data_IF_554608412075
#
_entry.id   IF_554608412075
#
_cell.length_a   1.000
_cell.length_b   1.000
_cell.length_c   1.000
_cell.angle_alpha   90.00
_cell.angle_beta   90.00
_cell.angle_gamma   90.00
#
_symmetry.space_group_name_H-M   'P 1'
#
loop_
_entity.id
_entity.type
_entity.pdbx_description
1 polymer ?
#
# COMPACT_ATOMS: atom_id res chain seq x y z
N UNK A 1 16.21 7.29 0.74
CA UNK A 1 14.97 7.53 0.66
C UNK A 1 14.29 7.63 -0.54
N UNK A 2 13.38 6.59 -1.12
CA UNK A 2 12.21 6.08 -2.34
C UNK A 2 11.46 7.10 -2.24
N UNK A 3 11.52 8.00 -3.29
CA UNK A 3 10.42 9.45 -3.31
C UNK A 3 9.35 8.57 -4.26
N UNK A 4 8.47 9.37 -3.92
CA UNK A 4 6.57 8.57 -4.27
C UNK A 4 6.38 9.06 -5.68
N UNK A 5 5.65 7.94 -6.29
CA UNK A 5 5.00 8.51 -7.52
C UNK A 5 3.44 9.49 -7.32
N UNK A 6 3.32 9.88 -5.95
CA UNK A 6 2.65 10.05 -5.54
C UNK A 6 3.35 12.22 -5.25
N UNK A 7 4.39 11.63 -4.98
CA UNK A 7 5.28 13.36 -4.47
C UNK A 7 6.09 14.51 -5.00
N UNK A 8 5.50 14.27 -5.81
CA UNK A 8 6.08 15.41 -6.51
C UNK A 8 5.27 16.18 -8.09
N UNK A 9 4.29 15.43 -8.89
CA UNK A 9 3.22 15.93 -9.71
C UNK A 9 1.61 16.06 -8.66
N UNK A 10 2.01 14.98 -8.24
CA UNK A 10 -0.03 15.03 -7.60
C UNK A 10 -0.15 16.04 -6.13
N UNK A 11 0.79 15.97 -5.14
CA UNK A 11 0.65 16.79 -3.83
C UNK A 11 0.46 18.07 -4.24
N UNK A 12 1.67 18.37 -5.50
CA UNK A 12 1.14 19.73 -5.57
C UNK A 12 -0.12 20.24 -6.20
N UNK A 13 -0.80 19.21 -7.50
CA UNK A 13 -2.23 19.49 -7.71
C UNK A 13 -2.82 19.56 -6.42
N UNK A 14 -3.13 18.12 -5.25
CA UNK A 14 -4.44 18.59 -4.50
C UNK A 14 -4.05 20.03 -3.78
N UNK A 15 -2.87 20.70 -3.24
CA UNK A 15 -2.62 21.27 -2.71
C UNK A 15 -3.19 22.90 -3.38
N UNK A 16 -3.02 22.57 -4.58
CA UNK A 16 -3.49 23.94 -5.24
C UNK A 16 -5.51 23.74 -5.54
N UNK A 17 -5.84 22.51 -5.77
CA UNK A 17 -6.94 22.32 -5.71
C UNK A 17 -7.75 22.62 -4.18
N UNK A 18 -6.62 22.35 -3.33
CA UNK A 18 -7.51 22.56 -1.42
C UNK A 18 -7.53 24.16 -1.66
N UNK A 19 -6.29 25.23 -2.20
CA UNK A 19 -6.30 26.18 -2.00
C UNK A 19 -7.26 26.95 -2.76
N UNK A 20 -8.25 26.19 -4.55
CA UNK A 20 -9.19 26.95 -5.09
C UNK A 20 -10.56 26.13 -3.93
N UNK A 21 -10.76 25.20 -3.52
CA UNK A 21 -11.61 25.18 -2.58
C UNK A 21 -12.26 26.05 -1.61
N UNK A 22 -11.01 26.37 -0.96
CA UNK A 22 -11.24 27.59 0.07
C UNK A 22 -11.63 29.31 -0.53
N UNK A 23 -11.02 29.11 -1.66
CA UNK A 23 -11.24 30.49 -2.21
C UNK A 23 -13.04 30.68 -3.08
N UNK A 24 -13.34 29.22 -3.29
CA UNK A 24 -14.61 28.98 -3.80
C UNK A 24 -15.69 29.19 -2.84
N UNK A 25 -15.31 29.02 -1.62
CA UNK A 25 -16.55 28.92 -0.91
C UNK A 25 -16.58 30.48 0.17
N UNK A 26 -14.84 30.61 0.22
CA UNK A 26 -15.47 32.36 0.37
C UNK A 26 -16.34 33.46 -0.58
N UNK A 27 -16.12 32.66 -1.92
CA UNK A 27 -17.21 33.19 -2.95
C UNK A 27 -18.52 33.38 -2.24
N UNK A 28 -19.17 31.49 -2.33
CA UNK A 28 -20.11 31.22 -1.72
C UNK A 28 -20.70 31.84 -0.57
N UNK A 29 -19.89 31.74 0.15
CA UNK A 29 -19.91 33.09 1.37
C UNK A 29 -20.49 34.32 1.54
N UNK A 30 -19.96 34.83 0.28
CA UNK A 30 -20.31 36.81 -0.09
C UNK A 30 -20.97 36.79 -1.21
N UNK A 31 -21.57 35.74 -1.79
CA UNK A 31 -22.66 35.52 -2.13
C UNK A 31 -24.16 35.88 -2.03
N UNK A 32 -25.17 35.81 -2.58
CA UNK A 32 -26.59 35.62 -2.04
C UNK A 32 -26.60 34.28 -0.95
N UNK A 33 -27.32 34.59 0.37
CA UNK A 33 -27.50 33.20 1.20
C UNK A 33 -28.61 32.37 0.82
N UNK A 34 -28.46 31.23 -0.40
CA UNK A 34 -29.49 30.44 -1.07
C UNK A 34 -28.86 29.08 -0.07
N UNK A 35 -29.84 28.16 -0.02
CA UNK A 35 -29.66 26.90 0.19
C UNK A 35 -28.51 25.98 -0.91
N UNK A 36 -28.27 26.40 -1.84
CA UNK A 36 -27.58 25.71 -2.93
C UNK A 36 -26.01 25.74 -2.50
N UNK A 37 -25.92 27.02 -2.05
CA UNK A 37 -24.68 27.84 -1.59
C UNK A 37 -24.22 27.10 -0.57
N UNK A 38 -24.72 26.76 0.66
CA UNK A 38 -24.51 25.75 1.81
C UNK A 38 -24.40 24.41 1.28
N UNK A 39 -25.29 24.01 0.88
CA UNK A 39 -25.07 22.61 0.03
C UNK A 39 -23.69 22.21 -1.24
N UNK A 40 -23.71 23.43 -1.65
CA UNK A 40 -22.26 23.41 -2.27
C UNK A 40 -21.05 23.58 -1.37
N UNK A 41 -21.06 24.51 -0.33
CA UNK A 41 -19.91 24.49 0.43
C UNK A 41 -19.71 23.09 0.91
N UNK A 42 -20.69 22.43 2.14
CA UNK A 42 -20.59 21.21 2.31
C UNK A 42 -19.97 20.03 1.36
N UNK A 43 -20.32 20.12 -0.14
CA UNK A 43 -19.90 19.06 -0.80
C UNK A 43 -18.57 19.53 -1.53
N UNK A 44 -17.96 20.78 -1.06
CA UNK A 44 -15.95 21.56 -1.53
C UNK A 44 -15.59 21.23 -0.29
N UNK A 45 -16.18 20.89 0.90
CA UNK A 45 -15.68 20.66 2.53
C UNK A 45 -15.27 19.04 2.50
N UNK A 46 -16.15 18.64 1.81
CA UNK A 46 -16.02 17.26 1.84
C UNK A 46 -15.02 16.81 0.52
N UNK A 47 -14.78 16.75 -0.37
CA UNK A 47 -14.06 16.77 -1.29
C UNK A 47 -12.42 17.31 -0.79
N UNK A 48 -12.50 18.56 -0.01
CA UNK A 48 -11.52 18.67 0.36
C UNK A 48 -10.77 18.02 1.71
N UNK A 49 -11.58 17.33 2.10
CA UNK A 49 -11.34 16.45 3.56
C UNK A 49 -11.08 15.11 2.72
N UNK A 50 -11.80 14.46 1.85
CA UNK A 50 -10.83 13.39 1.06
C UNK A 50 -9.66 13.21 -0.18
N UNK A 51 -9.36 14.77 -0.26
CA UNK A 51 -8.13 15.21 -0.75
C UNK A 51 -7.05 15.13 0.17
N UNK A 52 -7.42 15.89 1.70
CA UNK A 52 -6.72 15.75 2.70
C UNK A 52 -6.53 13.87 3.30
N UNK A 53 -7.31 13.11 2.93
CA UNK A 53 -7.14 11.96 3.17
C UNK A 53 -6.33 11.20 2.10
N UNK A 54 -6.24 11.24 1.29
CA UNK A 54 -5.12 11.08 -0.10
C UNK A 54 -3.61 11.63 0.25
N UNK A 55 -3.32 12.81 0.71
CA UNK A 55 -1.82 13.15 1.58
C UNK A 55 -1.46 12.42 2.37
N UNK A 56 -2.91 11.75 3.75
CA UNK A 56 -2.35 11.28 4.82
C UNK A 56 -1.97 9.41 4.45
N UNK A 57 -2.63 8.92 3.43
CA UNK A 57 -2.92 7.27 3.01
C UNK A 57 -1.04 6.80 3.11
N UNK A 58 -1.08 6.18 4.20
CA UNK A 58 0.48 5.67 4.50
C UNK A 58 0.29 4.18 2.78
N UNK A 59 0.91 4.52 1.61
CA UNK A 59 1.66 4.03 1.14
C UNK A 59 2.86 2.72 1.22
N UNK A 60 2.76 1.57 1.44
CA UNK A 60 3.85 0.61 1.55
C UNK A 60 4.60 0.59 0.69
N UNK A 61 5.90 0.78 0.59
CA UNK A 61 6.95 0.40 -0.41
C UNK A 61 6.67 -0.55 -1.11
N UNK A 62 5.88 -2.10 -0.74
CA UNK A 62 5.58 -2.89 -1.63
C UNK A 62 4.15 -2.18 -2.90
N UNK A 63 3.32 -1.48 -2.54
CA UNK A 63 2.53 -1.05 -3.13
C UNK A 63 3.14 -0.08 -4.45
N UNK A 64 4.09 0.88 -3.91
CA UNK A 64 4.51 1.85 -4.87
C UNK A 64 5.27 1.05 -6.11
N UNK A 65 5.87 -0.16 -5.68
CA UNK A 65 6.56 -0.47 -7.09
C UNK A 65 5.67 -1.87 -8.28
N UNK A 66 3.76 -1.49 -7.27
CA UNK A 66 3.08 -2.20 -8.48
C UNK A 66 2.68 -1.78 -9.43
N UNK A 67 2.47 -2.11 -10.68
CA UNK A 67 1.99 -1.37 -11.85
C UNK A 67 0.58 -1.30 -11.92
N UNK A 68 -0.75 -1.84 -11.36
CA UNK A 68 -1.79 -2.03 -10.54
C UNK A 68 -1.83 -0.16 -9.51
N UNK A 69 -0.80 -0.06 -9.05
CA UNK A 69 -0.91 1.18 -7.95
C UNK A 69 -0.35 2.27 -8.71
N UNK A 70 0.64 1.89 -9.67
CA UNK A 70 0.58 3.02 -10.58
C UNK A 70 -0.22 3.45 -11.14
N UNK A 71 -0.89 2.52 -11.89
CA UNK A 71 -2.41 3.03 -12.54
C UNK A 71 -3.22 3.49 -11.95
N UNK A 72 -3.60 3.33 -10.70
CA UNK A 72 -4.44 3.95 -9.77
C UNK A 72 -4.13 5.14 -9.28
N UNK A 73 -2.62 5.47 -9.42
CA UNK A 73 -1.92 6.82 -8.57
C UNK A 73 -1.95 7.60 -10.13
N UNK A 74 -2.26 6.90 -11.29
CA UNK A 74 -2.58 8.17 -12.74
C UNK A 74 -3.72 8.58 -13.02
N UNK A 75 -4.66 7.81 -12.75
CA UNK A 75 -6.06 7.60 -12.01
C UNK A 75 -6.54 8.71 -11.00
N UNK A 76 -5.86 8.92 -10.02
CA UNK A 76 -6.05 9.86 -8.71
C UNK A 76 -6.04 11.39 -9.36
N UNK A 77 -4.52 10.90 -10.48
CA UNK A 77 -3.94 12.30 -10.43
C UNK A 77 -5.11 13.22 -11.74
N UNK A 78 -5.49 12.16 -12.45
CA UNK A 78 -6.32 12.75 -13.44
C UNK A 78 -7.68 13.29 -12.91
N UNK A 79 -8.42 12.97 -11.92
CA UNK A 79 -9.27 13.26 -11.36
C UNK A 79 -9.32 14.16 -10.46
N UNK A 80 -8.08 14.38 -9.75
CA UNK A 80 -7.85 15.68 -9.07
C UNK A 80 -7.12 16.99 -10.12
N UNK A 81 -6.84 16.30 -11.21
CA UNK A 81 -6.67 17.28 -12.34
C UNK A 81 -7.88 17.99 -12.62
N UNK A 82 -9.08 16.91 -12.72
CA UNK A 82 -10.34 17.16 -13.64
C UNK A 82 -10.68 17.86 -12.13
N UNK A 83 -10.94 17.84 -11.29
CA UNK A 83 -11.70 18.59 -10.05
C UNK A 83 -11.35 20.03 -10.10
N UNK A 84 -9.88 19.95 -10.12
CA UNK A 84 -8.85 21.50 -10.86
C UNK A 84 -10.07 22.61 -11.17
N UNK A 85 -9.78 21.70 -12.81
CA UNK A 85 -9.96 22.53 -14.20
C UNK A 85 -11.80 22.73 -13.68
N UNK A 86 -12.48 22.32 -13.24
CA UNK A 86 -13.64 22.45 -12.90
C UNK A 86 -13.91 23.70 -11.69
N UNK A 87 -13.16 23.62 -10.85
CA UNK A 87 -13.21 24.49 -9.94
C UNK A 87 -12.70 25.96 -10.41
N UNK A 88 -11.39 25.61 -11.44
CA UNK A 88 -10.72 27.09 -12.00
C UNK A 88 -12.10 27.47 -13.16
N UNK A 89 -12.68 27.17 -13.72
CA UNK A 89 -13.48 27.28 -14.45
C UNK A 89 -15.16 27.99 -13.94
N UNK A 90 -15.29 27.32 -12.63
CA UNK A 90 -16.40 27.93 -12.06
C UNK A 90 -15.80 29.23 -11.85
N UNK A 91 -14.48 29.59 -10.42
CA UNK A 91 -14.01 30.64 -10.16
C UNK A 91 -13.50 31.46 -11.15
N UNK A 92 -13.01 31.66 -12.30
CA UNK A 92 -12.93 32.24 -13.60
C UNK A 92 -14.24 32.61 -13.68
N UNK A 93 -15.57 32.31 -13.82
CA UNK A 93 -16.31 32.24 -14.35
C UNK A 93 -17.69 33.61 -13.41
N UNK A 94 -17.24 33.29 -12.23
CA UNK A 94 -17.72 33.45 -11.36
C UNK A 94 -16.56 35.55 -10.92
N UNK A 95 -15.57 35.02 -10.92
CA UNK A 95 -14.69 36.69 -11.27
C UNK A 95 -14.71 37.25 -12.67
N UNK A 96 -15.31 37.16 -13.37
CA UNK A 96 -15.07 37.48 -14.91
C UNK A 96 -15.48 38.95 -14.50
N UNK A 97 -16.41 39.61 -13.82
CA UNK A 97 -16.98 40.39 -13.26
C UNK A 97 -16.96 41.14 -12.23
N UNK A 98 -16.25 42.34 -12.24
CA UNK A 98 -16.32 42.69 -10.64
C UNK A 98 -17.57 44.00 -10.81
N UNK A 99 -17.86 43.91 -8.81
CA UNK A 99 -18.36 45.12 -8.34
C UNK A 99 -20.37 44.87 -8.76
N UNK A 100 -21.20 45.48 -9.05
CA UNK A 100 -22.61 45.66 -8.95
C UNK A 100 -23.15 44.37 -10.28
N UNK A 101 -22.37 44.12 -11.47
CA UNK A 101 -22.66 43.59 -12.33
C UNK A 101 -22.29 42.04 -11.83
N UNK A 102 -21.27 41.73 -10.95
CA UNK A 102 -20.98 40.62 -10.57
C UNK A 102 -21.70 39.96 -9.76
N UNK A 103 -22.66 40.51 -8.81
CA UNK A 103 -23.64 40.54 -7.67
C UNK A 103 -25.09 40.18 -8.47
N UNK A 104 -25.47 41.03 -9.80
CA UNK A 104 -26.29 41.07 -10.45
C UNK A 104 -26.28 39.65 -11.38
N UNK A 105 -24.96 39.36 -12.01
CA UNK A 105 -24.61 38.32 -12.59
C UNK A 105 -24.57 36.86 -11.39
N UNK A 106 -24.60 36.71 -10.36
CA UNK A 106 -25.00 36.11 -9.22
C UNK A 106 -26.19 35.52 -9.20
N UNK A 107 -26.56 36.40 -8.91
CA UNK A 107 -28.40 36.44 -8.46
C UNK A 107 -29.44 35.89 -9.64
N UNK A 108 -28.76 36.32 -11.19
CA UNK A 108 -29.49 35.84 -11.94
C UNK A 108 -29.13 34.77 -12.71
N UNK A 109 -27.85 34.03 -12.24
CA UNK A 109 -27.25 32.63 -12.49
C UNK A 109 -27.20 31.44 -11.30
N UNK A 110 -27.81 32.10 -10.50
CA UNK A 110 -27.78 31.69 -8.88
C UNK A 110 -28.10 30.64 -8.38
N UNK A 111 -29.10 29.61 -8.99
CA UNK A 111 -29.60 28.22 -9.13
C UNK A 111 -29.17 26.85 -9.81
N UNK A 112 -29.48 27.63 -11.10
CA UNK A 112 -29.11 26.53 -12.20
C UNK A 112 -27.39 26.07 -12.08
N UNK A 113 -26.40 27.04 -12.14
CA UNK A 113 -25.24 26.53 -12.54
C UNK A 113 -24.80 26.60 -11.30
N UNK A 114 -24.59 26.61 -9.94
CA UNK A 114 -24.26 26.48 -8.60
C UNK A 114 -25.15 24.62 -8.20
N UNK A 115 -26.54 24.31 -8.46
CA UNK A 115 -26.68 23.05 -8.86
C UNK A 115 -25.89 22.52 -9.80
N UNK A 116 -25.82 22.61 -10.93
CA UNK A 116 -24.97 21.93 -12.09
C UNK A 116 -23.50 21.75 -11.89
N UNK A 117 -22.76 22.62 -11.10
CA UNK A 117 -21.56 23.12 -10.00
C UNK A 117 -21.55 21.73 -9.23
N UNK A 118 -22.36 21.80 -7.98
CA UNK A 118 -22.63 21.27 -7.11
C UNK A 118 -22.73 19.39 -7.71
N UNK A 119 -23.59 19.40 -8.77
CA UNK A 119 -23.85 17.92 -9.23
C UNK A 119 -22.81 17.55 -9.78
N UNK A 120 -21.46 18.21 -10.59
CA UNK A 120 -20.37 17.60 -11.38
C UNK A 120 -19.36 17.02 -9.79
N UNK A 121 -18.92 18.29 -8.55
CA UNK A 121 -18.29 18.21 -7.48
C UNK A 121 -19.07 16.38 -7.34
N UNK A 122 -20.27 16.52 -7.01
CA UNK A 122 -20.56 14.93 -6.35
C UNK A 122 -20.02 14.04 -7.30
N UNK A 123 -20.25 14.00 -8.44
CA UNK A 123 -19.94 13.29 -9.53
C UNK A 123 -18.19 12.71 -9.58
N UNK A 124 -17.80 14.06 -9.52
CA UNK A 124 -15.96 13.65 -9.14
C UNK A 124 -15.33 13.13 -7.89
N UNK A 125 -16.41 13.22 -6.66
CA UNK A 125 -16.19 13.21 -5.27
C UNK A 125 -16.43 11.45 -5.25
N UNK A 126 -17.58 11.19 -5.34
CA UNK A 126 -17.84 9.33 -6.42
C UNK A 126 -17.15 8.25 -6.88
N UNK A 127 -16.50 9.80 -7.91
CA UNK A 127 -15.09 8.38 -9.07
C UNK A 127 -14.22 8.89 -7.52
N UNK A 128 -13.56 9.63 -7.33
CA UNK A 128 -12.38 9.65 -6.39
C UNK A 128 -12.60 8.39 -5.22
N UNK A 129 -13.59 8.35 -4.62
CA UNK A 129 -13.65 7.60 -3.79
C UNK A 129 -13.58 6.23 -3.83
N UNK A 130 -14.14 5.90 -5.56
CA UNK A 130 -14.15 4.34 -5.89
C UNK A 130 -12.55 4.28 -6.09
N UNK A 131 -12.10 5.08 -6.92
CA UNK A 131 -10.49 5.18 -6.88
C UNK A 131 -9.94 4.75 -5.76
N UNK A 132 -10.16 5.41 -4.53
CA UNK A 132 -9.55 5.33 -3.26
C UNK A 132 -9.82 3.79 -2.57
N UNK A 133 -11.12 3.44 -2.64
CA UNK A 133 -11.72 2.47 -2.24
C UNK A 133 -10.91 1.25 -3.00
N UNK A 134 -10.27 1.35 -4.26
CA UNK A 134 -9.78 0.39 -4.86
C UNK A 134 -8.45 0.28 -4.53
N UNK A 135 -7.85 1.34 -4.42
CA UNK A 135 -6.29 1.55 -3.48
C UNK A 135 -6.11 0.59 -2.43
N UNK A 136 -7.52 0.80 -1.41
CA UNK A 136 -7.67 0.23 0.10
C UNK A 136 -7.43 -1.26 -0.62
N UNK A 137 -8.54 -1.78 -1.11
CA UNK A 137 -8.73 -3.02 -1.50
C UNK A 137 -6.94 -3.85 -2.30
N UNK A 138 -7.00 -3.16 -3.08
CA UNK A 138 -5.59 -3.75 -3.64
C UNK A 138 -4.39 -3.67 -2.61
N UNK A 139 -4.41 -2.77 -2.01
CA UNK A 139 -3.23 -2.62 -0.75
C UNK A 139 -3.59 -3.85 0.17
N UNK A 140 -4.53 -4.28 0.27
CA UNK A 140 -5.25 -5.23 1.47
C UNK A 140 -4.57 -6.31 1.14
N UNK A 141 -5.12 -6.68 -0.52
CA UNK A 141 -4.37 -8.27 -1.48
C UNK A 141 -3.15 -8.04 -1.36
N UNK A 142 -2.37 -7.16 -1.71
CA UNK A 142 -0.68 -6.98 -1.51
C UNK A 142 -0.29 -7.63 -0.12
N UNK A 143 -0.91 -7.15 0.91
CA UNK A 143 -0.43 -7.58 1.91
C UNK A 143 -0.90 -8.91 2.47
N UNK A 144 -1.70 -9.13 2.10
CA UNK A 144 -2.29 -10.57 2.38
C UNK A 144 -1.68 -11.51 1.66
N UNK A 145 -0.92 -11.45 -0.26
CA UNK A 145 -0.11 -11.95 -0.76
C UNK A 145 1.12 -12.22 0.13
N UNK A 146 1.78 -11.36 0.79
CA UNK A 146 3.22 -11.25 1.34
C UNK A 146 3.27 -12.01 3.26
N UNK A 147 2.11 -12.04 3.57
CA UNK A 147 1.95 -12.90 4.66
C UNK A 147 1.52 -14.22 3.77
N UNK A 148 1.05 -14.73 3.08
CA UNK A 148 1.35 -15.70 2.70
C UNK A 148 2.85 -16.48 1.89
N UNK A 149 3.90 -15.67 1.53
CA UNK A 149 4.84 -15.88 0.76
C UNK A 149 5.15 -16.07 1.98
N UNK A 150 5.75 -14.88 3.14
CA UNK A 150 6.29 -15.24 4.19
C UNK A 150 6.18 -16.50 5.24
N UNK A 151 4.54 -16.96 5.54
CA UNK A 151 4.41 -17.98 5.80
C UNK A 151 4.66 -19.25 4.98
N UNK A 152 4.63 -19.34 3.79
CA UNK A 152 5.38 -20.69 2.97
C UNK A 152 7.35 -20.35 3.13
N UNK A 153 8.20 -19.36 3.19
CA UNK A 153 8.95 -19.48 3.51
C UNK A 153 9.48 -20.00 4.67
N UNK A 154 8.65 -19.56 5.52
CA UNK A 154 9.19 -20.00 6.95
C UNK A 154 8.56 -21.71 6.92
N UNK A 155 7.36 -22.16 6.60
CA UNK A 155 7.34 -23.37 6.16
C UNK A 155 8.86 -24.21 5.37
N UNK A 156 9.14 -23.78 4.60
CA UNK A 156 10.36 -24.56 3.40
C UNK A 156 11.45 -24.25 4.27
N UNK A 157 11.76 -23.26 5.01
CA UNK A 157 13.07 -23.53 6.47
C UNK A 157 12.68 -24.46 7.56
N UNK A 158 11.68 -24.63 7.88
CA UNK A 158 10.99 -25.43 8.74
C UNK A 158 11.50 -27.23 8.03
N UNK A 159 10.89 -27.34 6.74
CA UNK A 159 11.00 -28.47 6.61
C UNK A 159 12.82 -28.69 6.27
N UNK A 160 13.05 -27.68 5.73
CA UNK A 160 14.70 -28.25 5.47
C UNK A 160 15.46 -28.19 6.38
N UNK A 161 15.36 -27.66 7.49
CA UNK A 161 16.06 -27.85 8.98
C UNK A 161 15.22 -29.24 9.58
N UNK A 162 14.55 -29.88 9.32
CA UNK A 162 14.14 -31.11 9.82
C UNK A 162 15.00 -31.97 9.53
N UNK A 163 14.95 -31.88 7.95
CA UNK A 163 15.40 -32.72 7.12
C UNK A 163 16.98 -33.13 7.23
N UNK A 164 17.42 -31.92 7.26
CA UNK A 164 18.55 -31.78 7.64
C UNK A 164 18.91 -32.27 9.28
N UNK A 165 18.40 -32.32 10.22
CA UNK A 165 18.09 -32.90 10.86
C UNK A 165 18.22 -34.55 10.73
N UNK A 166 16.95 -35.03 10.34
CA UNK A 166 16.94 -36.26 10.09
C UNK A 166 18.36 -37.33 9.64
N UNK A 167 18.77 -36.04 8.60
CA UNK A 167 19.93 -36.60 7.81
C UNK A 167 21.04 -37.36 8.60
N UNK A 168 21.45 -35.95 9.65
CA UNK A 168 22.71 -35.76 10.51
C UNK A 168 21.81 -37.16 11.68
N UNK A 169 20.97 -37.39 11.71
CA UNK A 169 20.67 -38.61 13.16
C UNK A 169 21.14 -39.54 11.91
N UNK A 170 20.94 -39.81 11.04
CA UNK A 170 20.98 -41.37 10.67
C UNK A 170 22.52 -41.61 10.53
N UNK A 171 23.12 -40.53 9.97
CA UNK A 171 24.49 -40.55 10.00
C UNK A 171 25.36 -40.75 11.74
N UNK A 172 25.02 -40.23 12.41
CA UNK A 172 25.60 -40.32 13.82
C UNK A 172 24.97 -42.17 13.75
N UNK A 173 23.62 -42.55 13.88
CA UNK A 173 23.38 -44.35 13.89
C UNK A 173 24.30 -45.05 12.75
N UNK A 174 24.19 -44.61 11.32
CA UNK A 174 25.51 -44.77 10.85
C UNK A 174 27.16 -45.49 11.70
N UNK A 175 27.64 -44.06 12.37
CA UNK A 175 28.78 -44.34 12.90
C UNK A 175 28.73 -45.13 14.39
N UNK A 176 27.53 -45.04 14.99
CA UNK A 176 27.37 -45.90 16.27
C UNK A 176 27.88 -47.22 15.44
N UNK A 177 26.66 -47.55 14.57
CA UNK A 177 26.80 -49.02 14.34
C UNK A 177 27.88 -49.45 13.92
N UNK A 178 29.29 -48.60 13.05
CA UNK A 178 30.36 -49.24 12.53
C UNK A 178 31.58 -49.18 14.04
N UNK A 179 31.54 -48.40 15.03
CA UNK A 179 32.09 -47.87 16.32
C UNK A 179 31.91 -49.66 17.04
N UNK A 180 30.58 -50.00 16.96
CA UNK A 180 29.99 -51.27 17.42
C UNK A 180 30.46 -52.71 16.85
N UNK A 181 30.71 -52.74 15.65
CA UNK A 181 31.52 -53.38 14.65
C UNK A 181 33.00 -53.35 15.24
N UNK A 182 33.49 -52.69 15.01
CA UNK A 182 35.07 -52.68 15.44
C UNK A 182 35.27 -52.69 16.45
N UNK A 183 34.64 -52.56 17.83
CA UNK A 183 35.18 -53.16 19.06
C UNK A 183 34.49 -54.93 18.88
N UNK A 184 33.23 -54.90 18.91
CA UNK A 184 32.99 -56.45 18.73
C UNK A 184 34.19 -57.34 17.65
N UNK A 185 34.59 -56.61 16.88
CA UNK A 185 35.90 -57.64 15.60
C UNK A 185 36.99 -57.89 17.01
N UNK A 186 37.69 -56.79 17.28
CA UNK A 186 38.93 -56.63 18.60
C UNK A 186 38.53 -57.35 19.03
N UNK A 187 37.28 -57.34 20.02
CA UNK A 187 36.92 -58.71 20.99
C UNK A 187 37.10 -59.78 20.85
N UNK A 188 36.86 -60.35 19.38
CA UNK A 188 37.03 -61.21 19.03
C UNK A 188 38.39 -62.05 18.56
N UNK A 189 39.08 -60.90 18.14
CA UNK A 189 40.45 -60.81 17.99
C UNK A 189 41.12 -61.05 19.28
N UNK A 190 40.82 -60.60 20.16
CA UNK A 190 41.61 -60.59 21.71
C UNK A 190 41.53 -62.36 22.17
N UNK A 191 39.89 -62.61 21.87
CA UNK A 191 39.74 -63.94 22.22
C UNK A 191 40.52 -64.89 21.83
N UNK A 192 40.03 -64.60 20.89
CA UNK A 192 40.23 -65.92 19.23
C UNK A 192 42.14 -66.12 19.58
N UNK A 193 42.75 -64.97 19.63
CA UNK A 193 43.97 -65.23 19.15
C UNK A 193 44.67 -65.93 20.89
N UNK A 194 44.93 -67.13 20.63
CA UNK A 194 45.73 -67.86 21.54
C UNK A 194 47.01 -67.23 21.67
N UNK A 195 47.79 -66.57 23.30
CA UNK A 195 49.19 -66.38 23.42
C UNK A 195 50.03 -66.76 22.95
N UNK A 196 50.17 -67.27 21.75
CA UNK A 196 51.22 -67.73 21.25
C UNK A 196 52.60 -66.88 20.99
N UNK A 197 53.16 -67.43 22.79
CA UNK A 197 54.31 -66.62 22.45
C UNK A 197 55.01 -66.73 24.43
N UNK A 198 55.10 -68.03 24.95
CA UNK A 198 55.86 -68.11 25.98
C UNK A 198 56.87 -69.43 25.69
N UNK A 199 58.06 -69.43 24.64
CA UNK A 199 59.35 -69.36 25.36
C UNK A 199 59.57 -71.26 25.47
N UNK A 200 60.20 -71.53 24.82
CA UNK A 200 60.95 -72.83 25.48
C UNK A 200 62.38 -72.54 26.25
N UNK A 201 62.07 -72.87 27.26
CA UNK A 201 63.30 -73.36 28.69
C UNK A 201 64.32 -74.04 27.79
N UNK A 202 65.43 -73.77 28.33
CA UNK A 202 66.75 -74.78 27.66
C UNK A 202 66.86 -75.01 29.19
N UNK A 203 67.15 -76.45 29.42
CA UNK A 203 68.32 -77.52 30.55
C UNK A 203 67.71 -78.67 30.23
#
# INVERSE_FOLDING_TARGET
>A
MPAFAFAYGSFGDILATGQLIVKVIVILRKGTRSDECAETEKELKSLGGDLANLTRMPVDDAVQTSPLAQSVADRVQEEIRRCHGLMVHFFSKMNATRGLLQRLMWAASEEKELATFRMRIIERRTALGVIVGMLNSGMLLAVQDRVLEQHTQTQDTVVNGVNSLAQQLATYQQQIVAVVCQLSRRVVEVVISPAGGSKSCPW
#
